data_IF_552833298267
#
_entry.id   IF_552833298267
#
_cell.length_a   1.000
_cell.length_b   1.000
_cell.length_c   1.000
_cell.angle_alpha   90.00
_cell.angle_beta   90.00
_cell.angle_gamma   90.00
#
_symmetry.space_group_name_H-M   'P 1'
#
loop_
_entity.id
_entity.type
_entity.pdbx_description
1 polymer ?
#
# COMPACT_ATOMS: atom_id res chain seq x y z
N UNK A 1 -38.45 -32.80 -14.66
CA UNK A 1 -37.68 -31.40 -13.86
C UNK A 1 -36.81 -32.27 -13.11
N UNK A 2 -34.95 -31.82 -13.48
CA UNK A 2 -34.25 -32.05 -12.99
C UNK A 2 -33.55 -30.65 -13.67
N UNK A 3 -33.46 -29.56 -12.83
CA UNK A 3 -31.95 -29.32 -11.76
C UNK A 3 -30.72 -28.78 -12.91
N UNK A 4 -30.99 -27.73 -13.58
CA UNK A 4 -29.51 -26.67 -13.96
C UNK A 4 -28.89 -26.86 -12.67
N UNK A 5 -27.34 -27.63 -12.93
CA UNK A 5 -25.93 -27.55 -12.35
C UNK A 5 -25.30 -26.31 -13.15
N UNK A 6 -25.26 -25.02 -12.36
CA UNK A 6 -24.39 -24.07 -12.66
C UNK A 6 -23.04 -24.43 -11.91
N UNK A 7 -22.25 -24.40 -13.32
CA UNK A 7 -20.45 -24.75 -13.18
C UNK A 7 -20.23 -23.31 -12.68
N UNK A 8 -19.76 -22.84 -11.23
CA UNK A 8 -18.93 -22.28 -11.04
C UNK A 8 -17.38 -23.12 -10.87
N UNK A 9 -16.69 -22.34 -12.06
CA UNK A 9 -14.99 -22.82 -12.19
C UNK A 9 -14.21 -21.09 -11.74
N UNK A 10 -14.26 -21.58 -9.50
CA UNK A 10 -13.18 -20.54 -9.20
C UNK A 10 -11.99 -20.89 -9.50
N UNK A 11 -11.20 -20.61 -10.34
CA UNK A 11 -9.48 -20.69 -10.68
C UNK A 11 -8.77 -20.42 -9.65
N UNK A 12 -8.06 -21.69 -9.06
CA UNK A 12 -7.02 -21.80 -8.13
C UNK A 12 -6.51 -20.71 -7.24
N UNK A 13 -6.52 -20.68 -6.00
CA UNK A 13 -5.82 -20.73 -4.76
C UNK A 13 -4.21 -20.73 -5.56
N UNK A 14 -3.43 -19.29 -5.45
CA UNK A 14 -1.82 -19.92 -4.92
C UNK A 14 -1.35 -19.95 -3.85
N UNK A 15 -1.26 -21.03 -3.45
CA UNK A 15 -0.42 -21.20 -2.26
C UNK A 15 0.76 -21.11 -2.04
N UNK A 16 1.33 -19.94 -1.01
CA UNK A 16 2.58 -20.44 -0.69
C UNK A 16 2.29 -19.68 1.02
N UNK A 17 2.14 -21.21 1.57
CA UNK A 17 2.77 -21.45 2.71
C UNK A 17 4.13 -21.55 3.02
N UNK A 18 4.34 -20.30 3.86
CA UNK A 18 5.76 -20.21 5.05
C UNK A 18 5.12 -20.12 6.25
N UNK A 19 5.77 -21.16 6.96
CA UNK A 19 5.45 -21.46 8.27
C UNK A 19 5.74 -20.71 9.19
N UNK A 20 4.93 -21.23 10.98
CA UNK A 20 5.20 -19.74 11.77
C UNK A 20 6.22 -19.88 12.37
N UNK A 21 6.80 -18.66 12.37
CA UNK A 21 7.23 -18.50 13.54
C UNK A 21 6.30 -16.88 14.35
N UNK A 22 5.31 -17.33 14.67
CA UNK A 22 4.44 -16.28 15.61
C UNK A 22 5.29 -15.50 16.41
N UNK A 23 6.33 -14.52 16.48
CA UNK A 23 6.56 -13.67 17.99
C UNK A 23 5.39 -13.05 18.27
N UNK A 24 4.90 -13.17 19.76
CA UNK A 24 4.47 -12.89 20.75
C UNK A 24 4.08 -10.95 20.28
N UNK A 25 2.42 -10.86 20.24
CA UNK A 25 1.76 -9.68 20.40
C UNK A 25 2.20 -8.47 21.54
N UNK A 26 2.80 -7.08 20.77
CA UNK A 26 2.95 -6.15 21.67
C UNK A 26 3.26 -5.12 20.43
N UNK A 27 1.98 -4.84 19.35
CA UNK A 27 2.22 -4.60 17.68
C UNK A 27 3.89 -3.58 17.98
N UNK A 28 4.68 -3.90 18.03
CA UNK A 28 5.91 -3.00 17.34
C UNK A 28 6.30 -3.59 15.74
N UNK A 29 5.10 -2.48 15.24
CA UNK A 29 5.42 -2.73 13.51
C UNK A 29 7.19 -3.08 13.22
N UNK A 30 7.68 -4.39 12.70
CA UNK A 30 8.47 -4.23 11.69
C UNK A 30 8.96 -3.36 10.97
N UNK A 31 10.11 -2.94 10.60
CA UNK A 31 11.15 -2.26 9.25
C UNK A 31 10.71 -3.05 8.28
N UNK A 32 10.70 -4.41 8.01
CA UNK A 32 10.13 -4.74 6.94
C UNK A 32 8.54 -4.84 6.52
N UNK A 33 7.90 -4.59 7.75
CA UNK A 33 6.13 -4.53 7.40
C UNK A 33 6.08 -3.25 6.99
N UNK A 34 6.91 -2.13 7.50
CA UNK A 34 6.42 -0.68 7.17
C UNK A 34 7.04 -0.52 5.79
N UNK A 35 8.45 -1.08 5.36
CA UNK A 35 8.47 -1.22 3.85
C UNK A 35 7.61 -1.57 2.70
N UNK A 36 7.21 -3.18 3.27
CA UNK A 36 5.85 -3.38 2.49
C UNK A 36 5.04 -3.05 2.31
N UNK A 37 4.70 -2.19 3.65
CA UNK A 37 2.83 -1.16 3.42
C UNK A 37 3.48 0.04 2.63
N UNK A 38 4.78 0.93 2.74
CA UNK A 38 4.81 2.00 1.77
C UNK A 38 4.87 1.66 0.29
N UNK A 39 5.29 0.33 0.02
CA UNK A 39 5.77 0.01 -1.53
C UNK A 39 4.22 0.00 -2.30
N UNK A 40 3.15 -1.25 -1.19
CA UNK A 40 1.64 -1.11 -1.70
C UNK A 40 1.16 -0.03 -2.15
N UNK A 41 1.57 1.07 -0.87
CA UNK A 41 0.51 2.66 -1.60
C UNK A 41 1.14 2.72 -2.33
N UNK A 42 2.38 3.07 -3.12
CA UNK A 42 2.85 3.42 -4.32
C UNK A 42 2.60 2.55 -5.26
N UNK A 43 2.23 1.42 -5.19
CA UNK A 43 1.46 0.83 -6.53
C UNK A 43 0.25 1.19 -6.42
N UNK A 44 -0.88 1.50 -5.43
CA UNK A 44 -1.79 1.40 -5.45
C UNK A 44 -1.89 2.64 -6.10
N UNK A 45 -1.19 4.07 -5.79
CA UNK A 45 -1.10 5.17 -6.08
C UNK A 45 -1.20 5.52 -7.42
N UNK A 46 0.33 4.44 -8.24
CA UNK A 46 0.77 4.41 -9.59
C UNK A 46 -0.73 3.50 -10.46
N UNK A 47 -1.55 2.69 -9.81
CA UNK A 47 -3.02 2.05 -10.18
C UNK A 47 -3.48 3.03 -10.32
N UNK A 48 -4.16 3.82 -9.28
CA UNK A 48 -4.91 5.05 -9.64
C UNK A 48 -5.21 6.01 -10.69
N UNK A 49 -3.52 6.21 -10.67
CA UNK A 49 -3.14 6.98 -11.86
C UNK A 49 -3.15 6.68 -13.34
N UNK A 50 -2.72 5.07 -13.34
CA UNK A 50 -3.08 4.49 -14.79
C UNK A 50 -4.71 4.37 -14.92
N UNK A 51 -5.87 4.42 -14.15
CA UNK A 51 -6.97 4.24 -14.15
C UNK A 51 -7.90 4.99 -14.22
N UNK A 52 -7.32 6.44 -14.04
CA UNK A 52 -8.49 7.62 -14.10
C UNK A 52 -7.93 8.27 -15.25
N UNK A 53 -8.33 9.05 -15.92
CA UNK A 53 -8.00 10.30 -16.43
C UNK A 53 -7.84 11.25 -16.13
N UNK A 54 -6.63 12.16 -16.62
CA UNK A 54 -5.79 13.25 -15.94
C UNK A 54 -7.04 14.04 -16.76
N UNK A 55 -8.01 15.20 -16.19
CA UNK A 55 -8.39 16.54 -16.04
C UNK A 55 -8.16 17.63 -15.58
N UNK A 56 -7.99 18.98 -15.68
CA UNK A 56 -8.01 20.13 -15.34
C UNK A 56 -8.55 20.16 -13.66
N UNK A 57 -9.66 19.66 -13.63
CA UNK A 57 -10.60 19.27 -12.16
C UNK A 57 -9.90 18.36 -11.50
N UNK A 58 -9.16 17.17 -11.31
CA UNK A 58 -8.49 16.58 -10.76
C UNK A 58 -6.94 16.69 -10.85
N UNK A 59 -6.58 18.22 -11.20
CA UNK A 59 -4.81 18.00 -11.64
C UNK A 59 -3.75 17.97 -10.60
N UNK A 60 -4.73 18.95 -9.47
CA UNK A 60 -3.90 18.83 -8.33
C UNK A 60 -3.94 17.78 -7.54
N UNK A 61 -5.18 16.92 -7.31
CA UNK A 61 -5.13 15.75 -6.91
C UNK A 61 -4.16 14.64 -7.46
N UNK A 62 -3.68 14.74 -8.83
CA UNK A 62 -2.98 14.14 -9.22
C UNK A 62 -1.48 14.15 -9.11
N UNK A 63 -1.10 15.87 -8.91
CA UNK A 63 0.03 16.04 -8.46
C UNK A 63 0.40 15.75 -7.27
N UNK A 64 -0.43 15.62 -6.32
CA UNK A 64 -0.16 15.44 -4.91
C UNK A 64 0.23 13.67 -4.83
N UNK A 65 -0.96 13.36 -5.64
CA UNK A 65 -0.27 11.71 -5.71
C UNK A 65 0.98 11.23 -6.21
N UNK A 66 1.47 12.27 -6.97
CA UNK A 66 3.11 12.15 -7.06
C UNK A 66 3.76 12.27 -6.32
N UNK A 67 3.82 13.54 -6.00
CA UNK A 67 4.40 13.76 -4.89
C UNK A 67 4.51 12.66 -3.68
N UNK A 68 2.95 12.18 -3.22
CA UNK A 68 3.18 11.15 -1.88
C UNK A 68 3.65 9.82 -2.44
N UNK A 69 3.86 9.22 -3.94
CA UNK A 69 4.63 8.25 -4.36
C UNK A 69 5.99 8.49 -4.15
N UNK A 70 6.46 9.93 -4.69
CA UNK A 70 7.99 10.20 -4.20
C UNK A 70 8.67 10.25 -2.95
N UNK A 71 7.83 10.79 -1.87
CA UNK A 71 7.85 10.75 -0.25
C UNK A 71 8.11 9.10 -0.13
N UNK A 72 7.11 8.08 -0.35
CA UNK A 72 7.04 7.15 0.41
C UNK A 72 8.22 6.63 -0.36
N UNK A 73 8.58 6.46 -1.74
CA UNK A 73 9.98 6.07 -2.06
C UNK A 73 11.11 6.48 -1.30
N UNK A 74 11.02 7.59 -0.98
CA UNK A 74 12.31 8.15 0.28
C UNK A 74 11.68 7.49 1.32
N UNK A 75 10.71 7.58 1.80
CA UNK A 75 10.55 6.44 2.97
C UNK A 75 11.54 5.02 3.30
N UNK A 76 11.29 4.53 2.12
CA UNK A 76 11.69 2.96 1.77
C UNK A 76 13.36 2.68 1.79
N UNK A 77 13.89 4.19 1.15
CA UNK A 77 15.11 4.16 0.76
C UNK A 77 15.48 4.93 2.67
N UNK A 78 14.83 5.17 3.14
CA UNK A 78 15.81 5.08 4.78
C UNK A 78 15.66 4.22 6.14
N UNK A 79 14.48 3.44 5.33
CA UNK A 79 14.19 2.01 5.95
C UNK A 79 15.20 1.64 5.45
N UNK A 80 15.82 1.06 4.50
CA UNK A 80 16.76 0.18 4.18
C UNK A 80 17.92 0.31 4.79
N UNK A 81 18.36 1.96 4.56
CA UNK A 81 19.74 2.13 4.60
C UNK A 81 19.95 2.76 6.48
N UNK A 82 18.99 3.20 7.11
CA UNK A 82 19.14 3.30 8.43
C UNK A 82 18.66 2.53 9.85
N UNK A 83 19.04 2.85 10.73
CA UNK A 83 19.31 1.32 11.34
C UNK A 83 19.34 2.20 13.48
N UNK A 84 18.04 3.06 13.67
CA UNK A 84 17.56 3.44 14.81
C UNK A 84 15.73 3.29 14.58
N UNK A 85 15.30 3.14 16.30
CA UNK A 85 14.26 2.84 16.54
C UNK A 85 13.39 4.55 16.13
N UNK A 86 13.95 5.53 17.18
CA UNK A 86 13.23 6.79 16.51
C UNK A 86 13.11 7.19 15.30
N UNK A 87 13.82 6.64 14.12
CA UNK A 87 13.50 7.24 12.60
C UNK A 87 12.21 5.70 12.71
N UNK A 88 12.19 4.43 12.95
CA UNK A 88 11.39 3.67 12.71
C UNK A 88 9.94 4.28 13.16
N UNK A 89 9.79 4.92 14.57
CA UNK A 89 8.35 5.36 14.84
C UNK A 89 8.52 7.04 14.09
N UNK A 90 9.02 7.87 13.60
CA UNK A 90 8.91 8.73 12.70
C UNK A 90 8.00 8.55 11.41
N UNK A 91 8.70 7.06 10.10
CA UNK A 91 8.55 6.83 8.67
C UNK A 91 7.09 6.22 9.35
N UNK A 92 6.47 5.56 10.25
CA UNK A 92 5.65 4.91 10.28
C UNK A 92 4.82 5.87 10.25
N UNK A 93 4.49 6.67 11.01
CA UNK A 93 3.79 8.30 11.25
C UNK A 93 3.62 8.28 9.69
N UNK A 94 4.93 8.91 9.05
CA UNK A 94 4.86 9.47 7.53
C UNK A 94 3.95 8.56 6.82
N UNK A 95 3.71 7.23 7.22
CA UNK A 95 3.10 6.20 6.09
C UNK A 95 1.84 6.38 7.01
N UNK A 96 1.78 6.57 7.68
CA UNK A 96 0.07 6.73 8.51
C UNK A 96 -0.81 7.87 7.70
N UNK A 97 0.58 9.33 7.52
CA UNK A 97 -0.37 10.03 6.61
C UNK A 97 -0.50 9.59 5.73
N UNK A 98 0.72 9.35 4.46
CA UNK A 98 0.57 9.12 3.59
C UNK A 98 -0.43 8.26 2.68
N UNK A 99 -1.23 7.29 3.74
CA UNK A 99 -2.32 6.06 3.43
C UNK A 99 -3.22 7.51 3.39
N UNK A 100 -3.79 7.76 4.52
CA UNK A 100 -5.18 8.52 4.78
C UNK A 100 -5.23 10.03 3.21
N UNK A 101 -4.42 10.25 3.33
CA UNK A 101 -4.05 11.05 2.65
C UNK A 101 -4.40 11.03 0.57
N UNK A 102 -3.82 9.73 0.65
CA UNK A 102 -3.44 8.99 -0.80
C UNK A 102 -5.12 8.73 -1.02
N UNK A 103 -5.52 7.66 -0.12
CA UNK A 103 -6.86 7.38 -0.09
C UNK A 103 -7.83 8.07 -0.43
N UNK A 104 -7.91 9.69 0.51
CA UNK A 104 -8.90 10.90 0.16
C UNK A 104 -8.60 11.45 -1.58
N UNK A 105 -7.29 11.25 -1.92
CA UNK A 105 -6.81 11.55 -3.29
C UNK A 105 -7.59 10.67 -4.09
N UNK A 106 -7.61 9.15 -4.06
CA UNK A 106 -8.09 8.71 -5.12
C UNK A 106 -9.70 8.77 -4.89
N UNK A 107 -10.11 8.71 -4.32
CA UNK A 107 -11.64 8.85 -3.68
C UNK A 107 -12.13 10.31 -4.86
N UNK A 108 -11.02 11.03 -4.87
CA UNK A 108 -11.64 12.24 -5.43
C UNK A 108 -11.34 12.70 -6.82
N UNK A 109 -10.39 11.72 -7.40
CA UNK A 109 -9.95 11.64 -8.76
C UNK A 109 -10.60 11.45 -10.24
#
# INVERSE_FOLDING_TARGET
>A
MKSFIFTFLVVALFGLTIAAQIPKSGDDLSKDQLINRARNLIHEGRNALSNHKHTEKNHKNVEEIYEIIGQLEMVIHRLEHQLNETTLEREENFVNNFERRLHELIRNL
#
